data_IF_519560472794
#
_entry.id   IF_519560472794
#
_cell.length_a   1.000
_cell.length_b   1.000
_cell.length_c   1.000
_cell.angle_alpha   90.00
_cell.angle_beta   90.00
_cell.angle_gamma   90.00
#
_symmetry.space_group_name_H-M   'P 1'
#
loop_
_entity.id
_entity.type
_entity.pdbx_description
1 polymer ?
#
# COMPACT_ATOMS: atom_id res chain seq x y z
N UNK A 1 15.68 4.49 -11.08
CA UNK A 1 15.08 5.00 -10.04
C UNK A 1 15.52 5.78 -9.19
N UNK A 2 15.44 6.92 -9.16
CA UNK A 2 15.87 7.99 -7.93
C UNK A 2 15.20 7.61 -6.67
N UNK A 3 15.92 8.39 -5.29
CA UNK A 3 15.19 8.19 -4.18
C UNK A 3 14.12 8.75 -4.39
N UNK A 4 13.62 10.27 -4.71
CA UNK A 4 12.87 11.22 -5.23
C UNK A 4 11.50 11.04 -5.95
N UNK A 5 11.69 9.88 -6.92
CA UNK A 5 11.00 8.97 -7.75
C UNK A 5 10.13 8.05 -6.73
N UNK A 6 10.69 7.01 -6.43
CA UNK A 6 10.57 6.09 -5.23
C UNK A 6 9.35 6.74 -4.08
N UNK A 7 9.77 7.96 -3.58
CA UNK A 7 9.35 8.89 -2.57
C UNK A 7 7.98 9.13 -2.61
N UNK A 8 8.14 9.74 -4.08
CA UNK A 8 6.83 10.28 -4.47
C UNK A 8 5.56 9.23 -5.05
N UNK A 9 6.10 7.98 -5.21
CA UNK A 9 5.37 6.59 -5.53
C UNK A 9 4.83 6.36 -4.61
N UNK A 10 5.58 5.93 -3.54
CA UNK A 10 5.10 5.56 -2.29
C UNK A 10 4.44 6.68 -1.40
N UNK A 11 4.36 7.61 -1.75
CA UNK A 11 3.25 9.10 -1.32
C UNK A 11 1.87 9.02 -1.56
N UNK A 12 2.35 8.92 -3.16
CA UNK A 12 0.59 8.66 -4.08
C UNK A 12 0.08 7.69 -3.64
N UNK A 13 0.60 6.42 -3.58
CA UNK A 13 0.35 4.63 -3.73
C UNK A 13 -0.39 5.03 -2.10
N UNK A 14 0.30 5.56 -1.08
CA UNK A 14 -0.39 5.81 0.59
C UNK A 14 -1.77 6.20 0.56
N UNK A 15 -1.79 7.49 -0.17
CA UNK A 15 -2.91 8.15 -0.39
C UNK A 15 -4.46 7.74 -0.89
N UNK A 16 -4.05 6.42 -2.27
CA UNK A 16 -4.76 5.62 -2.78
C UNK A 16 -5.20 4.54 -1.64
N UNK A 17 -4.06 4.13 -1.14
CA UNK A 17 -3.98 2.61 -0.04
C UNK A 17 -5.61 3.42 1.32
N UNK A 18 -4.85 4.33 1.66
CA UNK A 18 -6.04 4.97 2.98
C UNK A 18 -7.28 5.14 1.91
N UNK A 19 -7.43 5.75 1.03
CA UNK A 19 -8.83 5.81 -0.03
C UNK A 19 -9.66 4.66 -0.10
N UNK A 20 -8.54 3.67 -0.57
CA UNK A 20 -9.64 2.09 -0.36
C UNK A 20 -9.79 1.70 0.29
N UNK A 21 -8.96 1.84 1.85
CA UNK A 21 -9.47 0.55 2.68
C UNK A 21 -9.82 1.42 3.86
N UNK A 22 -10.16 2.75 4.12
CA UNK A 22 -11.04 3.48 4.77
C UNK A 22 -12.65 3.41 4.42
N UNK A 23 -13.36 2.77 5.06
CA UNK A 23 -14.50 2.92 4.77
C UNK A 23 -15.44 3.98 5.26
N UNK A 24 -16.16 4.06 4.19
CA UNK A 24 -17.29 5.25 3.71
C UNK A 24 -17.99 5.04 4.65
N UNK A 25 -18.81 6.23 5.88
CA UNK A 25 -19.85 5.94 6.43
C UNK A 25 -21.01 5.89 6.74
N UNK A 26 -21.38 5.32 5.20
CA UNK A 26 -22.78 5.28 4.51
C UNK A 26 -23.46 3.78 5.44
N UNK A 27 -22.71 2.29 6.12
CA UNK A 27 -23.22 1.56 6.74
C UNK A 27 -23.07 1.60 8.32
N UNK A 28 -22.24 2.42 8.74
CA UNK A 28 -21.73 2.28 10.16
C UNK A 28 -22.72 2.67 10.98
N UNK A 29 -24.08 3.29 10.73
CA UNK A 29 -25.15 3.47 11.99
C UNK A 29 -25.85 2.07 12.45
N UNK A 30 -25.96 1.44 11.58
CA UNK A 30 -26.57 -0.55 12.09
C UNK A 30 -25.82 -1.28 12.68
N UNK A 31 -24.50 -1.33 12.83
CA UNK A 31 -23.49 -1.75 13.59
C UNK A 31 -22.78 -1.01 14.87
N UNK A 32 -23.06 0.07 15.23
CA UNK A 32 -23.04 0.73 16.62
C UNK A 32 -23.15 0.02 18.04
N UNK A 33 -24.07 -0.81 18.32
CA UNK A 33 -24.32 -1.46 19.23
C UNK A 33 -23.56 -3.01 20.24
N UNK A 34 -22.39 -3.25 18.83
CA UNK A 34 -21.87 -3.80 19.82
C UNK A 34 -20.36 -3.48 20.35
N UNK A 35 -19.61 -3.90 21.09
CA UNK A 35 -18.43 -3.41 21.14
C UNK A 35 -17.17 -3.84 20.35
N UNK A 36 -16.64 -2.69 19.35
CA UNK A 36 -15.82 -3.11 18.17
C UNK A 36 -14.89 -3.62 18.68
N UNK A 37 -14.39 -4.37 18.61
CA UNK A 37 -12.76 -4.94 18.58
C UNK A 37 -11.83 -4.49 17.25
N UNK A 38 -10.57 -4.61 17.91
CA UNK A 38 -9.74 -4.18 17.03
C UNK A 38 -9.81 -5.52 15.72
N UNK A 39 -9.97 -6.97 15.92
CA UNK A 39 -10.31 -8.10 14.85
C UNK A 39 -11.24 -7.98 14.22
N UNK A 40 -12.41 -7.49 14.43
CA UNK A 40 -13.66 -6.98 13.74
C UNK A 40 -13.54 -5.62 12.74
N UNK A 41 -12.40 -4.74 13.52
CA UNK A 41 -12.03 -3.95 12.13
C UNK A 41 -11.35 -4.32 10.98
N UNK A 42 -10.01 -5.42 11.37
CA UNK A 42 -9.27 -5.94 10.57
C UNK A 42 -10.28 -6.74 9.58
N UNK A 43 -11.19 -7.28 10.13
CA UNK A 43 -12.02 -8.27 9.01
C UNK A 43 -12.86 -7.02 8.46
N UNK A 44 -13.42 -6.40 9.02
CA UNK A 44 -14.21 -5.08 8.18
C UNK A 44 -13.41 -4.62 7.16
N UNK A 45 -12.04 -3.85 7.30
CA UNK A 45 -10.37 -3.73 6.24
C UNK A 45 -10.96 -4.67 5.02
N UNK A 46 -10.41 -6.20 5.70
CA UNK A 46 -10.46 -6.91 4.59
C UNK A 46 -11.45 -7.51 3.83
N UNK A 47 -12.55 -7.20 4.18
CA UNK A 47 -13.63 -7.99 3.01
C UNK A 47 -14.72 -7.37 2.97
N UNK A 48 -13.96 -5.57 2.42
CA UNK A 48 -15.01 -4.81 1.91
C UNK A 48 -14.41 -4.79 0.14
N UNK A 49 -15.03 -4.46 -0.72
CA UNK A 49 -15.45 -5.00 -2.16
C UNK A 49 -13.88 -3.80 -2.68
N UNK A 50 -13.52 -2.54 -1.90
CA UNK A 50 -12.58 -1.92 -1.77
C UNK A 50 -11.18 -2.31 -1.59
N UNK A 51 -11.08 -3.22 -0.94
CA UNK A 51 -9.78 -3.99 -0.33
C UNK A 51 -9.24 -5.01 -1.65
N UNK A 52 -10.46 -5.29 -2.68
CA UNK A 52 -9.70 -5.54 -4.32
C UNK A 52 -8.99 -5.03 -4.71
N UNK A 53 -9.63 -3.72 -4.84
CA UNK A 53 -9.03 -2.30 -5.37
C UNK A 53 -7.65 -1.76 -4.68
N UNK A 54 -7.53 -2.38 -3.48
CA UNK A 54 -6.04 -2.09 -2.63
C UNK A 54 -5.06 -3.26 -3.04
N UNK A 55 -5.57 -4.60 -3.29
CA UNK A 55 -4.84 -5.20 -3.89
C UNK A 55 -4.26 -5.30 -5.45
N UNK A 56 -4.82 -4.53 -5.77
CA UNK A 56 -5.05 -4.63 -7.24
C UNK A 56 -3.88 -3.72 -7.61
N UNK A 57 -3.95 -2.31 -6.56
CA UNK A 57 -2.96 -1.17 -6.89
C UNK A 57 -1.46 -1.76 -6.10
N UNK A 58 -1.61 -2.37 -5.14
CA UNK A 58 -0.37 -3.47 -4.64
C UNK A 58 0.40 -4.08 -6.19
N UNK A 59 -0.74 -4.86 -6.43
CA UNK A 59 -0.29 -5.34 -8.30
C UNK A 59 0.65 -4.49 -9.11
N UNK A 60 -0.09 -3.55 -9.38
CA UNK A 60 0.40 -2.49 -10.49
C UNK A 60 1.50 -2.14 -10.10
N UNK A 61 1.69 -1.20 -8.80
CA UNK A 61 2.52 -0.69 -8.04
C UNK A 61 4.40 -1.59 -8.23
N UNK A 62 3.98 -3.20 -7.79
CA UNK A 62 5.37 -3.78 -8.07
C UNK A 62 5.53 -4.17 -9.45
N UNK A 63 4.94 -4.11 -10.78
CA UNK A 63 4.98 -4.36 -11.99
C UNK A 63 5.49 -2.69 -12.23
N UNK A 64 5.18 -1.96 -12.01
CA UNK A 64 5.77 -0.54 -12.18
C UNK A 64 6.85 -0.47 -11.67
N UNK A 65 7.44 -0.75 -10.35
CA UNK A 65 8.64 -0.90 -9.78
C UNK A 65 9.43 -2.04 -10.94
N UNK A 66 9.33 -2.80 -11.43
CA UNK A 66 10.03 -3.96 -12.22
C UNK A 66 10.43 -3.26 -13.13
N UNK A 67 9.40 -2.54 -14.37
CA UNK A 67 9.31 -2.20 -15.32
C UNK A 67 10.48 -0.71 -14.97
N UNK A 68 10.35 -0.25 -14.28
CA UNK A 68 11.31 0.64 -14.31
C UNK A 68 12.50 0.51 -13.62
N UNK A 69 13.02 -0.40 -12.91
CA UNK A 69 14.32 -1.22 -13.04
C UNK A 69 15.02 -1.30 -14.37
N UNK A 70 14.24 -2.89 -15.10
CA UNK A 70 14.12 -3.13 -16.11
C UNK A 70 14.83 -1.76 -17.23
N UNK A 71 13.83 -1.07 -17.48
CA UNK A 71 13.94 -0.15 -18.45
C UNK A 71 15.33 0.72 -18.23
N UNK A 72 15.71 1.20 -16.87
CA UNK A 72 16.81 1.75 -16.30
C UNK A 72 18.14 0.76 -17.06
N UNK A 73 18.08 -0.41 -16.75
CA UNK A 73 18.77 -1.36 -17.47
C UNK A 73 19.52 -1.55 -18.41
N UNK A 74 18.28 -2.11 -19.40
CA UNK A 74 17.86 -1.83 -20.66
C UNK A 74 18.81 -0.34 -21.31
N UNK A 75 18.23 1.05 -20.79
CA UNK A 75 18.83 2.02 -21.29
C UNK A 75 20.27 1.89 -21.18
N UNK A 76 20.84 1.83 -19.87
CA UNK A 76 22.16 1.75 -19.82
C UNK A 76 22.88 0.82 -20.59
N UNK A 77 22.57 -0.21 -21.02
CA UNK A 77 23.78 -1.21 -21.36
C UNK A 77 22.93 -1.18 -23.19
N UNK A 78 22.12 -0.20 -23.22
CA UNK A 78 22.12 -0.39 -24.68
C UNK A 78 22.87 1.51 -25.17
N UNK A 79 23.35 2.09 -24.57
CA UNK A 79 23.76 3.67 -24.72
C UNK A 79 24.86 3.68 -24.00
N UNK A 80 25.30 3.17 -23.15
CA UNK A 80 26.18 3.70 -21.71
C UNK A 80 27.75 3.66 -22.63
N UNK A 81 28.19 2.36 -23.51
CA UNK A 81 29.26 2.36 -23.72
C UNK A 81 30.21 1.58 -22.58
N UNK A 82 29.40 1.15 -21.40
CA UNK A 82 30.14 0.50 -20.51
C UNK A 82 29.84 -1.18 -20.33
N UNK A 83 30.72 -1.54 -19.73
CA UNK A 83 30.12 -3.60 -19.51
C UNK A 83 28.48 -3.63 -19.06
N UNK A 84 27.73 -4.17 -19.58
CA UNK A 84 26.18 -4.59 -19.46
C UNK A 84 26.06 -4.84 -17.16
N UNK A 85 25.43 -3.66 -17.00
CA UNK A 85 24.91 -3.92 -15.80
C UNK A 85 23.59 -5.12 -15.46
N UNK A 86 23.55 -5.32 -14.28
CA UNK A 86 22.06 -5.89 -13.52
C UNK A 86 21.78 -5.07 -12.50
N UNK A 87 20.44 -4.95 -12.42
CA UNK A 87 19.41 -4.64 -11.15
C UNK A 87 18.96 -5.53 -9.96
N UNK A 88 18.55 -6.53 -10.68
CA UNK A 88 18.05 -7.36 -10.41
C UNK A 88 17.91 -7.38 -8.87
N UNK A 89 18.64 -7.79 -8.06
CA UNK A 89 18.82 -7.48 -6.44
C UNK A 89 18.32 -6.52 -5.62
N UNK A 90 18.30 -5.17 -6.55
CA UNK A 90 17.94 -3.49 -6.04
C UNK A 90 16.69 -3.90 -6.22
N UNK A 91 15.82 -4.26 -7.49
CA UNK A 91 14.51 -3.99 -7.10
C UNK A 91 13.60 -5.33 -6.25
N UNK A 92 14.11 -6.69 -6.15
CA UNK A 92 14.04 -7.20 -5.31
C UNK A 92 13.68 -6.65 -4.25
N UNK A 93 14.82 -6.25 -4.09
CA UNK A 93 14.92 -5.45 -2.25
C UNK A 93 13.81 -4.64 -2.41
N UNK A 94 13.44 -3.39 -2.93
CA UNK A 94 12.55 -2.61 -3.58
C UNK A 94 11.25 -2.97 -3.21
N UNK A 95 10.44 -3.96 -3.82
CA UNK A 95 9.56 -5.19 -3.92
C UNK A 95 9.06 -5.42 -2.78
N UNK A 96 10.41 -6.31 -2.17
CA UNK A 96 10.38 -6.25 -0.59
C UNK A 96 9.90 -5.86 0.62
N UNK A 97 10.57 -4.59 0.24
CA UNK A 97 10.53 -3.33 0.95
C UNK A 97 8.96 -2.48 0.86
N UNK A 98 8.85 -2.60 -0.29
CA UNK A 98 7.15 -2.20 -0.63
C UNK A 98 5.94 -2.81 -0.15
N UNK A 99 6.16 -4.15 -0.08
CA UNK A 99 5.35 -5.36 0.98
C UNK A 99 5.21 -5.06 2.32
N UNK A 100 6.55 -5.06 2.52
CA UNK A 100 6.44 -5.09 4.15
C UNK A 100 5.58 -3.57 4.55
N UNK A 101 6.26 -2.43 3.90
CA UNK A 101 5.52 -0.99 3.68
C UNK A 101 4.35 -1.23 3.99
N UNK A 102 3.30 -1.78 2.50
CA UNK A 102 2.22 -2.33 2.85
C UNK A 102 1.55 -2.88 3.64
N UNK A 103 1.97 -3.93 4.51
CA UNK A 103 1.87 -4.60 5.88
C UNK A 103 1.58 -3.61 7.24
N UNK A 104 2.37 -2.67 7.47
CA UNK A 104 2.58 -1.67 8.16
C UNK A 104 1.39 -0.93 8.29
N UNK A 105 1.25 -0.74 6.74
CA UNK A 105 0.33 0.49 6.51
C UNK A 105 -1.12 -0.18 6.76
N UNK A 106 -1.45 -0.96 6.67
CA UNK A 106 -2.78 -2.01 6.89
C UNK A 106 -3.07 -1.91 8.32
N UNK A 107 -1.70 -2.33 9.08
CA UNK A 107 -1.75 -2.54 10.74
C UNK A 107 -2.44 -1.31 11.48
N UNK A 108 -1.36 0.06 10.84
CA UNK A 108 -1.62 1.17 11.47
C UNK A 108 -3.00 1.62 10.93
N UNK A 109 -3.54 1.43 10.01
CA UNK A 109 -5.35 2.21 9.25
C UNK A 109 -5.80 1.18 10.39
N UNK A 110 -5.79 -0.01 10.13
CA UNK A 110 -7.18 -0.67 11.20
C UNK A 110 -6.97 -0.39 13.07
N UNK A 111 -5.50 -0.09 13.32
CA UNK A 111 -5.39 0.43 14.29
C UNK A 111 -6.05 2.01 14.93
N UNK A 112 -5.51 3.09 14.15
CA UNK A 112 -6.36 4.22 14.08
C UNK A 112 -7.59 3.99 13.47
N UNK A 113 -8.43 3.33 13.06
CA UNK A 113 -9.92 3.10 12.85
C UNK A 113 -10.38 2.76 14.26
N UNK A 114 -10.01 1.43 15.21
CA UNK A 114 -10.40 1.03 16.24
C UNK A 114 -10.26 1.84 17.28
N UNK A 115 -8.97 2.92 17.31
CA UNK A 115 -9.43 3.77 18.42
C UNK A 115 -10.08 5.22 18.31
N UNK A 116 -10.25 5.40 16.57
CA UNK A 116 -11.34 6.89 15.87
C UNK A 116 -13.02 6.24 16.98
N UNK A 117 -12.96 4.81 16.24
CA UNK A 117 -14.16 3.71 17.38
C UNK A 117 -14.57 4.15 18.56
N UNK A 118 -13.73 3.62 18.81
CA UNK A 118 -13.30 3.40 20.29
C UNK A 118 -13.81 5.16 20.78
N UNK A 119 -13.38 6.11 20.47
CA UNK A 119 -13.18 7.56 21.24
C UNK A 119 -14.78 7.72 20.99
N UNK A 120 -15.30 7.53 19.79
CA UNK A 120 -16.40 8.10 19.36
C UNK A 120 -17.88 7.39 20.20
N UNK A 121 -17.28 6.13 20.69
CA UNK A 121 -18.70 5.63 21.97
C UNK A 121 -18.58 6.30 22.97
N UNK A 122 -17.48 7.08 23.38
CA UNK A 122 -17.56 7.98 24.80
C UNK A 122 -17.92 9.30 24.44
N UNK A 123 -18.64 9.68 23.58
CA UNK A 123 -18.97 11.22 23.68
C UNK A 123 -20.65 10.76 23.36
#
# INVERSE_FOLDING_TARGET
MGVSEFTVMILIYSGIMIFFLVPFKKNQSEEIKRPFTFKESLLHITFHKKALLALLSLGFLLVAIWSGYEQDVYHFNAHSGFPPINSDSKTIFYMCATLGYTVILYFLLAFCFSLYISKRKRV
#
